data_IF_162429665765
#
_entry.id   IF_162429665765
#
_cell.length_a   1.000
_cell.length_b   1.000
_cell.length_c   1.000
_cell.angle_alpha   90.00
_cell.angle_beta   90.00
_cell.angle_gamma   90.00
#
_symmetry.space_group_name_H-M   'P 1'
#
loop_
_entity.id
_entity.type
_entity.pdbx_description
1 polymer ?
#
# COMPACT_ATOMS: atom_id res chain seq x y z
N UNK A 1 -80.93 -3.47 29.27
CA UNK A 1 -80.41 -4.59 29.54
C UNK A 1 -79.15 -4.89 27.66
N UNK A 2 -78.19 -3.96 28.30
CA UNK A 2 -77.40 -3.21 27.03
C UNK A 2 -76.30 -4.53 26.82
N UNK A 3 -76.21 -4.32 25.61
CA UNK A 3 -75.10 -5.13 24.44
C UNK A 3 -74.14 -5.95 25.54
N UNK A 4 -73.71 -6.98 24.91
CA UNK A 4 -72.65 -7.58 24.74
C UNK A 4 -71.47 -7.35 24.09
N UNK A 5 -70.07 -6.48 24.26
CA UNK A 5 -69.06 -6.63 23.39
C UNK A 5 -68.27 -7.31 23.38
N UNK A 6 -68.09 -8.21 22.51
CA UNK A 6 -66.88 -8.95 22.41
C UNK A 6 -65.59 -8.20 22.34
N UNK A 7 -64.62 -8.51 23.00
CA UNK A 7 -63.31 -7.77 22.70
C UNK A 7 -62.77 -8.43 21.87
N UNK A 8 -61.76 -8.14 20.50
CA UNK A 8 -61.53 -8.84 20.04
C UNK A 8 -59.96 -8.28 20.29
N UNK A 9 -59.39 -8.80 20.98
CA UNK A 9 -57.58 -8.47 21.15
C UNK A 9 -56.91 -8.82 19.98
N UNK A 10 -56.33 -7.66 19.25
CA UNK A 10 -55.65 -7.29 18.47
C UNK A 10 -54.58 -8.73 18.19
N UNK A 11 -54.24 -9.10 17.44
CA UNK A 11 -53.57 -10.34 17.00
C UNK A 11 -51.87 -9.21 16.56
N UNK A 12 -51.52 -8.33 17.44
CA UNK A 12 -50.02 -8.01 16.66
C UNK A 12 -48.86 -8.74 16.99
N UNK A 13 -49.17 -9.89 15.98
CA UNK A 13 -47.46 -9.99 15.52
C UNK A 13 -46.52 -9.28 14.67
N UNK A 14 -46.02 -8.39 15.88
CA UNK A 14 -45.56 -7.43 15.08
C UNK A 14 -44.09 -7.82 14.74
N UNK A 15 -43.76 -8.48 13.49
CA UNK A 15 -42.88 -8.82 12.64
C UNK A 15 -41.71 -7.74 13.06
N UNK A 16 -40.91 -8.66 13.95
CA UNK A 16 -39.56 -8.31 14.66
C UNK A 16 -38.62 -7.44 13.10
N UNK A 17 -38.36 -6.36 13.02
CA UNK A 17 -37.37 -5.84 12.50
C UNK A 17 -36.47 -6.72 11.97
N UNK A 18 -36.67 -7.46 10.70
CA UNK A 18 -35.86 -8.03 9.74
C UNK A 18 -34.13 -8.03 10.68
N UNK A 19 -33.74 -9.24 11.02
CA UNK A 19 -32.37 -9.21 11.74
C UNK A 19 -31.69 -8.41 10.68
N UNK A 20 -31.37 -6.83 10.38
CA UNK A 20 -30.59 -6.95 9.21
C UNK A 20 -29.36 -6.87 9.13
N UNK A 21 -28.24 -7.71 10.04
CA UNK A 21 -27.64 -8.23 10.10
C UNK A 21 -27.50 -9.95 9.44
N UNK A 22 -28.57 -10.38 9.87
CA UNK A 22 -28.93 -11.77 9.09
C UNK A 22 -28.80 -11.59 7.92
N UNK A 23 -29.44 -10.35 7.41
CA UNK A 23 -30.04 -9.80 5.90
C UNK A 23 -28.84 -9.86 5.02
N UNK A 24 -27.92 -9.02 5.92
CA UNK A 24 -26.37 -8.75 5.36
C UNK A 24 -25.83 -9.78 5.30
N UNK A 25 -25.67 -10.47 5.78
CA UNK A 25 -24.67 -12.05 6.14
C UNK A 25 -25.05 -12.88 4.83
N UNK A 26 -26.54 -13.17 4.81
CA UNK A 26 -27.15 -13.76 3.84
C UNK A 26 -26.61 -13.71 2.44
N UNK A 27 -26.93 -12.35 2.26
CA UNK A 27 -26.46 -11.83 0.85
C UNK A 27 -24.73 -11.63 0.63
N UNK A 28 -24.14 -11.30 1.93
CA UNK A 28 -22.88 -11.43 1.20
C UNK A 28 -21.98 -12.98 1.40
N UNK A 29 -22.78 -13.73 1.97
CA UNK A 29 -22.47 -15.27 1.07
C UNK A 29 -23.30 -15.74 0.40
N UNK A 30 -23.82 -15.20 -0.58
CA UNK A 30 -24.68 -15.30 -1.82
C UNK A 30 -23.96 -15.99 -2.67
N UNK A 31 -22.61 -15.68 -2.95
CA UNK A 31 -21.74 -16.40 -4.15
C UNK A 31 -22.35 -15.44 -5.38
N UNK A 32 -23.46 -14.85 -5.68
CA UNK A 32 -24.01 -13.83 -6.56
C UNK A 32 -23.32 -12.17 -6.10
N UNK A 33 -22.50 -12.08 -6.93
CA UNK A 33 -21.35 -10.82 -7.74
C UNK A 33 -22.34 -9.54 -7.33
N UNK A 34 -23.47 -9.49 -7.96
CA UNK A 34 -24.68 -8.20 -8.25
C UNK A 34 -25.05 -8.21 -6.74
N UNK A 35 -25.50 -9.38 -5.90
CA UNK A 35 -26.24 -9.12 -4.76
C UNK A 35 -25.46 -8.84 -3.25
N UNK A 36 -24.19 -9.32 -3.58
CA UNK A 36 -22.79 -8.59 -2.76
C UNK A 36 -22.82 -7.23 -2.81
N UNK A 37 -22.38 -7.23 -4.00
CA UNK A 37 -22.57 -5.61 -4.43
C UNK A 37 -23.23 -4.52 -3.77
N UNK A 38 -24.23 -4.96 -3.63
CA UNK A 38 -25.58 -3.84 -3.19
C UNK A 38 -25.69 -3.70 -1.95
N UNK A 39 -25.45 -4.79 -0.95
CA UNK A 39 -24.86 -4.52 0.00
C UNK A 39 -23.64 -3.99 0.57
N UNK A 40 -22.40 -4.57 0.09
CA UNK A 40 -21.27 -3.00 0.41
C UNK A 40 -21.36 -2.16 -0.10
N UNK A 41 -22.80 -1.46 -1.08
CA UNK A 41 -22.40 -0.06 -0.66
C UNK A 41 -23.10 0.37 -0.11
N UNK A 42 -23.68 -0.20 1.04
CA UNK A 42 -24.67 0.48 1.95
C UNK A 42 -23.51 0.81 3.30
N UNK A 43 -24.33 2.42 3.51
CA UNK A 43 -23.36 3.16 4.32
C UNK A 43 -23.25 2.53 5.52
N UNK A 44 -23.82 2.04 6.05
CA UNK A 44 -24.32 1.62 7.79
C UNK A 44 -24.00 -0.27 7.53
N UNK A 45 -23.01 -0.89 7.32
CA UNK A 45 -22.48 -2.17 7.36
C UNK A 45 -22.10 -2.74 9.02
N UNK A 46 -22.57 -3.54 9.73
CA UNK A 46 -22.68 -3.65 11.09
C UNK A 46 -21.24 -4.60 11.23
N UNK A 47 -20.01 -3.95 11.81
CA UNK A 47 -18.86 -4.64 12.28
C UNK A 47 -19.03 -6.02 12.63
N UNK A 48 -20.22 -6.22 13.34
CA UNK A 48 -20.42 -8.07 13.41
C UNK A 48 -20.54 -9.02 12.04
N UNK A 49 -20.55 -8.17 10.99
CA UNK A 49 -20.32 -8.49 9.30
C UNK A 49 -19.23 -8.64 9.11
N UNK A 50 -18.12 -7.88 9.66
CA UNK A 50 -16.97 -8.05 9.18
C UNK A 50 -16.35 -9.27 8.84
N UNK A 51 -16.28 -10.49 9.69
CA UNK A 51 -15.83 -11.41 9.31
C UNK A 51 -16.55 -12.36 8.06
N UNK A 52 -17.23 -11.68 7.55
CA UNK A 52 -18.05 -12.31 6.40
C UNK A 52 -17.84 -11.25 5.41
N UNK A 53 -16.97 -9.81 5.49
CA UNK A 53 -16.39 -9.54 4.48
C UNK A 53 -15.04 -9.79 4.09
N UNK A 54 -14.43 -9.96 5.68
CA UNK A 54 -12.76 -10.37 5.42
C UNK A 54 -12.87 -11.52 3.77
N UNK A 55 -13.17 -12.29 3.54
CA UNK A 55 -13.59 -13.62 2.36
C UNK A 55 -13.53 -12.93 1.73
N UNK A 56 -14.20 -11.79 1.25
CA UNK A 56 -14.75 -11.34 0.06
C UNK A 56 -13.49 -10.23 -0.51
N UNK A 57 -12.16 -10.24 -0.12
CA UNK A 57 -11.25 -9.87 -0.65
C UNK A 57 -10.48 -10.74 -1.06
N UNK A 58 -10.41 -11.94 -1.18
CA UNK A 58 -10.40 -12.93 -1.91
C UNK A 58 -10.80 -12.57 -3.50
N UNK A 59 -12.14 -12.63 -3.03
CA UNK A 59 -12.78 -12.10 -4.86
C UNK A 59 -12.83 -10.85 -5.39
N UNK A 60 -11.94 -11.67 -6.77
CA UNK A 60 -11.68 -10.47 -7.71
C UNK A 60 -12.33 -9.41 -7.78
N UNK A 61 -13.76 -10.54 -8.47
CA UNK A 61 -15.20 -9.47 -8.59
C UNK A 61 -15.80 -8.31 -7.96
N UNK A 62 -15.96 -8.56 -6.42
CA UNK A 62 -15.99 -7.72 -5.95
C UNK A 62 -15.24 -6.83 -4.44
N UNK A 63 -13.79 -7.42 -4.94
CA UNK A 63 -12.39 -7.03 -3.60
C UNK A 63 -12.35 -5.55 -3.17
N UNK A 64 -12.23 -4.66 -4.45
CA UNK A 64 -12.42 -3.57 -4.08
C UNK A 64 -13.31 -2.71 -3.87
N UNK A 65 -14.85 -3.25 -3.96
CA UNK A 65 -16.25 -3.12 -3.06
C UNK A 65 -16.18 -3.22 -1.35
N UNK A 66 -15.58 -4.53 -1.40
CA UNK A 66 -15.03 -4.97 -0.30
C UNK A 66 -13.87 -4.38 0.66
N UNK A 67 -12.97 -3.86 -0.21
CA UNK A 67 -11.91 -2.44 0.68
C UNK A 67 -12.60 -2.02 1.08
N UNK A 68 -13.09 -0.75 0.52
CA UNK A 68 -14.51 0.18 0.13
C UNK A 68 -15.08 0.59 1.66
N UNK A 69 -15.50 -0.89 1.47
CA UNK A 69 -16.67 -1.16 2.66
C UNK A 69 -15.96 -1.78 4.30
N UNK A 70 -14.85 -2.18 4.18
CA UNK A 70 -14.20 -2.18 5.22
C UNK A 70 -13.69 -1.26 6.05
N UNK A 71 -13.50 -0.66 5.03
CA UNK A 71 -12.50 1.00 5.70
C UNK A 71 -13.56 1.77 6.90
N UNK A 72 -14.26 2.29 6.58
CA UNK A 72 -15.08 2.71 7.84
C UNK A 72 -15.48 1.65 8.83
N UNK A 73 -15.35 0.42 8.51
CA UNK A 73 -15.75 -0.54 10.51
C UNK A 73 -14.24 -0.86 10.64
N UNK A 74 -12.75 -0.64 9.80
CA UNK A 74 -11.64 -0.95 10.28
C UNK A 74 -11.10 -0.51 11.77
N UNK A 75 -11.51 0.76 12.32
CA UNK A 75 -11.46 1.02 13.66
C UNK A 75 -11.39 0.35 14.50
N UNK A 76 -12.91 -0.14 14.33
CA UNK A 76 -13.78 -1.15 15.41
C UNK A 76 -13.10 -2.89 15.07
N UNK A 77 -12.40 -3.28 14.50
CA UNK A 77 -12.55 -4.95 13.80
C UNK A 77 -10.65 -5.15 13.25
N UNK A 78 -10.04 -3.62 13.36
CA UNK A 78 -8.55 -4.06 13.32
C UNK A 78 -7.64 -5.13 14.00
N UNK A 79 -7.95 -5.56 14.76
CA UNK A 79 -7.64 -7.01 15.16
C UNK A 79 -8.38 -7.94 14.67
N UNK A 80 -9.37 -8.10 14.18
CA UNK A 80 -10.02 -9.46 13.44
C UNK A 80 -9.20 -9.29 12.20
N UNK A 81 -9.09 -7.72 11.81
CA UNK A 81 -7.96 -7.62 10.18
C UNK A 81 -6.12 -8.29 10.20
N UNK A 82 -5.55 -7.82 11.56
CA UNK A 82 -4.54 -8.01 11.71
C UNK A 82 -4.79 -9.69 11.77
N UNK A 83 -5.59 -10.55 12.93
CA UNK A 83 -5.57 -12.03 12.82
C UNK A 83 -5.70 -12.46 11.69
N UNK A 84 -6.34 -11.88 10.37
CA UNK A 84 -7.07 -12.31 9.12
C UNK A 84 -5.19 -12.06 7.99
N UNK A 85 -4.37 -11.03 8.60
CA UNK A 85 -3.22 -11.02 8.42
C UNK A 85 -2.15 -12.11 8.71
N UNK A 86 -2.28 -12.42 9.92
CA UNK A 86 -1.31 -12.97 10.65
C UNK A 86 -1.55 -14.58 10.48
N UNK A 87 -2.63 -14.74 9.75
CA UNK A 87 -2.99 -16.59 9.75
C UNK A 87 -2.39 -17.16 8.82
N UNK A 88 -1.83 -18.19 8.60
CA UNK A 88 -0.77 -18.83 7.68
C UNK A 88 -1.62 -19.65 6.52
N UNK A 89 -3.05 -20.07 7.49
CA UNK A 89 -4.42 -20.48 6.65
C UNK A 89 -4.97 -20.19 6.24
N UNK A 90 -5.23 -18.39 6.37
CA UNK A 90 -5.69 -17.91 5.74
C UNK A 90 -5.64 -17.57 4.07
N UNK A 91 -6.50 -17.60 3.24
CA UNK A 91 -6.60 -17.11 2.13
C UNK A 91 -5.23 -16.39 1.78
N UNK A 92 -4.24 -16.37 0.42
CA UNK A 92 -3.26 -15.59 0.73
C UNK A 92 -3.81 -14.11 -0.32
N UNK A 93 -4.90 -14.56 -1.25
CA UNK A 93 -5.71 -13.19 -1.75
C UNK A 93 -6.27 -12.47 -0.38
N UNK A 94 -6.75 -12.20 0.20
CA UNK A 94 -6.83 -12.00 1.91
C UNK A 94 -5.73 -11.11 2.23
N UNK A 95 -4.68 -12.19 2.42
CA UNK A 95 -3.68 -11.85 3.15
C UNK A 95 -2.63 -10.46 2.52
N UNK A 96 -2.67 -10.81 0.98
CA UNK A 96 -2.45 -9.40 0.49
C UNK A 96 -3.05 -8.60 0.32
N UNK A 97 -3.86 -8.32 0.23
CA UNK A 97 -5.62 -7.04 0.10
C UNK A 97 -5.60 -6.79 1.26
N UNK A 98 -5.83 -7.13 2.60
CA UNK A 98 -6.05 -6.99 3.99
C UNK A 98 -5.27 -6.20 4.41
N UNK A 99 -3.64 -5.75 4.22
CA UNK A 99 -2.79 -4.44 4.78
C UNK A 99 -3.35 -3.21 4.50
N UNK A 100 -4.36 -3.18 2.59
CA UNK A 100 -4.91 -1.53 2.76
C UNK A 100 -5.76 -1.62 3.72
N UNK A 101 -6.77 -2.24 4.28
CA UNK A 101 -7.58 -1.62 5.07
C UNK A 101 -7.05 -1.44 6.58
N UNK A 102 -5.94 -2.30 6.41
CA UNK A 102 -5.12 -2.25 8.24
C UNK A 102 -4.23 -0.56 8.23
N UNK A 103 -4.02 -0.15 7.03
CA UNK A 103 -3.52 1.26 7.02
C UNK A 103 -4.40 2.11 7.17
N UNK A 104 -5.41 2.12 6.86
CA UNK A 104 -6.61 3.12 6.91
C UNK A 104 -6.67 3.57 8.89
N UNK A 105 -5.94 2.86 9.38
CA UNK A 105 -6.18 3.07 11.03
C UNK A 105 -5.17 2.98 12.17
N UNK A 106 -5.45 4.48 12.59
CA UNK A 106 -3.86 5.07 13.07
C UNK A 106 -3.95 4.86 14.14
N UNK A 107 -3.37 3.34 14.46
CA UNK A 107 -3.41 3.02 16.12
C UNK A 107 -1.81 2.11 16.03
N UNK A 108 -1.61 1.85 17.09
CA UNK A 108 -0.40 1.25 17.48
C UNK A 108 -0.48 -0.52 17.06
N UNK A 109 -1.68 -0.75 16.94
CA UNK A 109 -2.10 -2.29 16.51
C UNK A 109 -2.17 -2.98 15.11
N UNK A 110 -2.57 -1.60 14.24
CA UNK A 110 -1.98 -1.54 12.51
C UNK A 110 -1.07 -1.96 12.97
N UNK A 111 -0.54 -0.45 13.72
CA UNK A 111 1.39 -0.51 13.24
C UNK A 111 2.03 -2.05 13.30
N UNK A 112 2.16 -2.52 14.60
CA UNK A 112 2.24 -3.57 15.27
C UNK A 112 2.01 -4.80 14.22
N UNK A 113 0.32 -5.01 13.35
CA UNK A 113 0.21 -5.81 12.43
C UNK A 113 0.73 -5.76 11.51
N UNK A 114 0.85 -5.17 10.68
CA UNK A 114 1.69 -4.80 9.61
C UNK A 114 3.52 -4.87 9.48
N UNK A 115 3.89 -4.56 10.77
CA UNK A 115 5.05 -5.06 10.78
C UNK A 115 5.51 -6.50 11.14
N UNK A 116 4.55 -7.27 11.87
CA UNK A 116 4.55 -8.60 12.07
C UNK A 116 4.22 -9.40 10.61
N UNK A 117 3.35 -8.89 9.33
CA UNK A 117 3.04 -8.89 8.54
C UNK A 117 4.87 -8.60 7.44
N UNK A 118 5.45 -8.13 8.00
CA UNK A 118 6.78 -8.03 7.24
C UNK A 118 7.64 -9.37 7.10
N UNK A 119 7.10 -10.44 8.34
CA UNK A 119 7.87 -11.66 8.39
C UNK A 119 6.93 -12.86 7.62
N UNK A 120 6.39 -12.71 6.56
CA UNK A 120 5.60 -13.20 5.74
C UNK A 120 6.36 -14.00 4.73
N UNK A 121 5.99 -15.36 4.62
CA UNK A 121 6.81 -16.48 3.58
C UNK A 121 6.47 -15.76 2.07
N UNK A 122 5.63 -15.09 2.18
CA UNK A 122 4.97 -14.83 0.47
C UNK A 122 5.22 -13.29 0.68
N UNK A 123 6.31 -12.65 -0.65
CA UNK A 123 6.76 -11.22 -0.86
C UNK A 123 5.76 -10.42 -0.83
N UNK A 124 4.96 -10.70 -2.14
CA UNK A 124 3.63 -10.02 -2.10
C UNK A 124 3.08 -9.38 -0.64
N UNK A 125 3.01 -10.05 0.60
CA UNK A 125 1.96 -9.79 1.33
C UNK A 125 2.96 -8.67 2.62
N UNK A 126 4.54 -8.77 2.51
CA UNK A 126 5.69 -8.25 2.89
C UNK A 126 5.36 -6.86 2.39
N UNK A 127 5.78 -7.11 0.92
CA UNK A 127 5.33 -5.51 -0.10
C UNK A 127 3.97 -4.56 0.54
N UNK A 128 2.66 -5.58 0.64
CA UNK A 128 1.90 -4.49 0.68
C UNK A 128 1.36 -4.37 2.26
N UNK A 129 2.40 -4.96 3.16
CA UNK A 129 2.50 -4.16 4.62
C UNK A 129 3.87 -2.92 4.54
N UNK A 130 5.10 -3.27 3.98
CA UNK A 130 5.74 -1.99 3.70
C UNK A 130 4.93 -0.79 3.04
N UNK A 131 4.06 -1.52 1.83
CA UNK A 131 3.22 0.18 1.34
C UNK A 131 2.23 0.77 2.46
N UNK A 132 1.66 -0.22 3.66
CA UNK A 132 0.85 0.20 4.57
C UNK A 132 1.27 0.88 5.53
N UNK A 133 2.32 0.46 6.29
CA UNK A 133 3.62 0.76 7.07
C UNK A 133 4.21 2.62 6.38
N UNK A 134 4.73 2.63 5.07
CA UNK A 134 4.91 3.94 4.45
C UNK A 134 3.71 5.00 4.37
N UNK A 135 2.44 4.29 4.30
CA UNK A 135 1.03 5.58 4.57
C UNK A 135 0.92 5.67 5.82
N UNK A 136 1.02 4.62 6.70
CA UNK A 136 0.66 4.94 8.05
C UNK A 136 1.71 6.40 8.82
N UNK A 137 3.14 5.56 7.82
CA UNK A 137 3.89 6.85 8.86
C UNK A 137 3.99 8.26 8.10
N UNK A 138 3.58 8.16 6.58
CA UNK A 138 3.60 9.87 5.78
C UNK A 138 2.36 10.26 6.78
N UNK A 139 0.77 9.56 6.85
CA UNK A 139 -0.43 10.48 7.46
C UNK A 139 -0.01 10.60 8.67
N UNK A 140 0.92 9.66 9.82
CA UNK A 140 0.61 9.70 11.05
C UNK A 140 2.02 9.44 11.47
N UNK A 141 3.07 10.75 11.27
CA UNK A 141 4.91 10.72 11.85
C UNK A 141 4.39 10.71 13.32
N UNK A 142 4.23 10.81 14.19
CA UNK A 142 3.88 10.42 15.67
C UNK A 142 3.59 9.21 16.03
N UNK A 143 3.52 7.82 14.94
CA UNK A 143 2.94 7.13 15.20
C UNK A 143 4.36 6.34 15.50
N UNK A 144 4.73 5.56 16.49
CA UNK A 144 6.21 4.85 16.81
C UNK A 144 6.11 3.77 15.66
N UNK A 145 7.50 3.89 15.33
CA UNK A 145 8.05 2.52 14.25
C UNK A 145 9.54 2.28 14.87
N UNK A 146 9.75 1.26 15.31
CA UNK A 146 11.12 0.82 15.17
C UNK A 146 11.56 0.69 14.93
N UNK A 147 13.15 1.44 14.23
CA UNK A 147 13.96 1.91 13.35
C UNK A 147 14.83 0.18 13.55
N UNK A 148 15.04 -0.72 14.30
CA UNK A 148 15.58 -2.06 14.57
C UNK A 148 14.85 -3.01 13.52
N UNK A 149 13.23 -2.78 13.98
CA UNK A 149 12.87 -3.58 13.26
C UNK A 149 12.58 -3.31 11.74
N UNK A 150 12.32 -1.95 11.14
CA UNK A 150 12.94 -1.95 10.03
C UNK A 150 13.99 -2.24 9.48
N UNK A 151 15.10 -2.31 10.01
CA UNK A 151 16.57 -2.35 9.68
C UNK A 151 16.44 -4.16 8.98
N UNK A 152 15.70 -5.09 10.20
CA UNK A 152 15.97 -6.78 9.63
C UNK A 152 15.30 -6.74 9.22
N UNK A 153 14.13 -6.26 8.62
CA UNK A 153 13.22 -6.52 7.51
C UNK A 153 13.64 -5.97 5.97
N UNK A 154 14.53 -4.93 6.19
CA UNK A 154 15.16 -4.38 5.14
C UNK A 154 16.38 -5.73 4.67
N UNK A 155 17.07 -6.01 5.82
CA UNK A 155 18.39 -6.57 5.45
C UNK A 155 17.77 -8.40 4.86
N UNK A 156 16.41 -8.67 5.52
CA UNK A 156 15.96 -9.71 4.89
C UNK A 156 15.61 -9.84 3.26
N UNK A 157 15.14 -8.85 2.85
CA UNK A 157 14.80 -8.29 1.13
C UNK A 157 15.74 -8.84 0.68
N UNK A 158 17.01 -8.12 1.16
CA UNK A 158 18.37 -8.33 0.52
C UNK A 158 19.36 -9.61 0.55
N UNK A 159 19.03 -10.61 1.35
CA UNK A 159 19.49 -11.26 1.25
C UNK A 159 19.15 -12.84 -0.05
N UNK A 160 17.91 -12.43 -0.45
CA UNK A 160 17.44 -13.46 -1.71
C UNK A 160 18.37 -13.20 -2.85
N UNK A 161 18.19 -13.99 -3.08
CA UNK A 161 19.12 -14.74 -4.45
C UNK A 161 18.95 -13.84 -6.06
N UNK A 162 19.48 -13.14 -6.75
CA UNK A 162 19.61 -12.16 -7.64
C UNK A 162 18.50 -12.24 -8.50
N UNK A 163 17.70 -14.08 -8.69
CA UNK A 163 17.06 -14.25 -10.07
C UNK A 163 15.82 -14.06 -9.46
N UNK A 164 15.44 -14.72 -7.89
CA UNK A 164 14.27 -14.39 -7.12
C UNK A 164 13.76 -12.65 -7.34
N UNK A 165 14.95 -11.94 -6.79
CA UNK A 165 14.66 -10.72 -6.95
C UNK A 165 14.44 -10.21 -8.38
N UNK A 166 14.91 -10.08 -9.05
CA UNK A 166 14.42 -9.74 -10.33
C UNK A 166 13.14 -10.04 -10.67
N UNK A 167 12.63 -11.80 -10.41
CA UNK A 167 11.80 -12.28 -10.92
C UNK A 167 10.19 -12.21 -10.34
N UNK A 168 10.45 -11.16 -8.94
CA UNK A 168 9.26 -11.10 -8.25
C UNK A 168 8.12 -9.81 -9.26
N UNK A 169 7.21 -10.53 -9.07
CA UNK A 169 5.56 -9.46 -10.01
C UNK A 169 4.78 -9.64 -8.94
N UNK A 170 4.00 -8.39 -8.75
CA UNK A 170 2.82 -8.47 -8.28
C UNK A 170 1.98 -9.10 -8.92
N UNK A 171 0.54 -9.75 -8.05
CA UNK A 171 -0.68 -10.20 -8.83
C UNK A 171 -1.69 -9.18 -9.40
N UNK A 172 -1.96 -8.12 -8.23
CA UNK A 172 -2.87 -6.57 -8.45
C UNK A 172 -2.28 -5.44 -8.86
N UNK A 173 -1.98 -5.30 -10.09
CA UNK A 173 -1.05 -4.41 -10.51
C UNK A 173 -2.44 -3.73 -11.59
N UNK A 174 -2.63 -2.71 -10.73
CA UNK A 174 -3.37 -1.79 -11.29
C UNK A 174 -4.97 -1.50 -9.96
N UNK A 175 -4.59 -2.53 -8.86
CA UNK A 175 -5.57 -2.13 -8.32
C UNK A 175 -4.80 -1.04 -6.79
N UNK A 176 -4.23 0.20 -7.35
CA UNK A 176 -3.95 1.23 -6.58
C UNK A 176 -5.02 2.17 -5.68
N UNK A 177 -4.45 2.33 -4.47
CA UNK A 177 -5.32 3.27 -3.80
C UNK A 177 -5.32 4.78 -3.86
N UNK A 178 -6.39 4.94 -4.20
CA UNK A 178 -7.05 6.45 -5.05
C UNK A 178 -6.36 7.51 -4.03
N UNK A 179 -6.05 7.31 -2.55
CA UNK A 179 -5.91 7.76 -1.21
C UNK A 179 -4.61 7.74 -1.04
N UNK A 180 -3.80 7.39 -1.82
CA UNK A 180 -1.91 7.19 -2.42
C UNK A 180 -1.86 7.83 -3.48
N UNK A 181 -1.85 9.37 -3.48
CA UNK A 181 -1.06 10.38 -4.69
C UNK A 181 0.20 10.42 -4.84
N UNK A 182 0.57 9.81 -4.01
CA UNK A 182 2.64 9.72 -4.11
C UNK A 182 2.55 8.77 -5.03
N UNK A 183 2.23 7.51 -4.46
CA UNK A 183 2.82 6.14 -4.51
C UNK A 183 1.67 5.71 -5.90
N UNK A 184 0.84 6.56 -6.45
CA UNK A 184 0.44 6.88 -7.72
C UNK A 184 1.43 7.51 -8.83
N UNK A 185 1.85 8.13 -8.58
CA UNK A 185 2.75 9.28 -9.20
C UNK A 185 3.86 8.94 -9.25
N UNK A 186 4.69 8.32 -8.66
CA UNK A 186 6.35 7.73 -8.43
C UNK A 186 6.43 6.13 -8.90
N UNK A 187 5.01 5.67 -8.98
CA UNK A 187 4.78 4.74 -9.62
C UNK A 187 3.79 4.36 -10.69
N UNK A 188 3.41 5.17 -11.46
CA UNK A 188 3.53 5.46 -12.35
C UNK A 188 4.65 5.88 -13.66
N UNK A 189 5.13 6.16 -12.84
CA UNK A 189 6.86 6.96 -13.67
C UNK A 189 7.45 5.99 -14.05
N UNK A 190 7.38 5.15 -12.67
CA UNK A 190 8.70 3.98 -12.61
C UNK A 190 7.88 2.24 -13.09
N UNK A 191 6.68 2.21 -12.95
CA UNK A 191 5.92 1.05 -13.55
C UNK A 191 6.74 -0.28 -14.33
N UNK A 192 7.28 0.70 -15.90
CA UNK A 192 7.91 -0.09 -16.33
C UNK A 192 9.68 -0.69 -16.07
N UNK A 193 9.88 -0.13 -15.56
CA UNK A 193 11.63 0.38 -15.45
C UNK A 193 12.24 -0.66 -13.88
N UNK A 194 11.00 0.10 -12.60
CA UNK A 194 11.60 -0.59 -11.33
C UNK A 194 11.59 -1.61 -10.89
N UNK A 195 12.10 -2.66 -10.62
CA UNK A 195 12.01 -3.63 -9.97
C UNK A 195 11.18 -3.84 -8.66
N UNK A 196 10.41 -4.56 -8.30
CA UNK A 196 9.29 -4.11 -7.52
C UNK A 196 10.44 -4.94 -5.78
N UNK A 197 11.14 -5.71 -6.20
CA UNK A 197 12.01 -5.66 -4.80
C UNK A 197 12.77 -4.68 -4.13
N UNK A 198 13.50 -3.68 -5.42
CA UNK A 198 13.92 -2.11 -5.03
C UNK A 198 12.96 -1.59 -4.67
N UNK A 199 11.99 -1.31 -5.50
CA UNK A 199 10.67 -0.31 -4.91
C UNK A 199 10.16 -0.73 -3.42
N UNK A 200 10.24 -1.96 -3.11
CA UNK A 200 9.59 -2.81 -1.46
C UNK A 200 10.92 -2.35 -0.59
N UNK A 201 12.32 -1.91 -0.72
CA UNK A 201 13.33 -2.07 0.18
C UNK A 201 13.18 0.17 0.02
N UNK A 202 13.14 0.75 -0.78
CA UNK A 202 12.90 1.85 -0.49
C UNK A 202 11.46 2.24 0.23
N UNK A 203 10.64 1.81 -0.31
CA UNK A 203 9.49 1.92 0.75
C UNK A 203 9.44 1.87 2.53
N UNK A 204 10.23 0.49 2.45
CA UNK A 204 10.83 0.74 3.80
C UNK A 204 12.10 1.49 4.42
N UNK A 205 13.21 1.68 3.73
CA UNK A 205 14.24 3.14 3.88
C UNK A 205 13.12 4.30 4.06
N UNK A 206 12.01 4.61 3.47
CA UNK A 206 11.61 5.99 3.78
C UNK A 206 10.40 5.23 5.02
N UNK A 207 10.82 4.47 6.19
CA UNK A 207 10.55 4.96 7.32
C UNK A 207 11.58 5.08 8.56
N UNK A 208 12.55 4.98 8.03
CA UNK A 208 13.87 5.60 8.79
C UNK A 208 14.98 6.24 8.13
N UNK A 209 14.41 7.14 7.01
CA UNK A 209 15.36 7.95 6.30
C UNK A 209 14.38 9.13 5.75
N UNK A 210 15.03 10.59 5.50
CA UNK A 210 14.01 11.30 5.22
C UNK A 210 13.23 10.89 3.30
N UNK A 211 11.80 10.81 3.46
CA UNK A 211 11.18 10.46 2.32
C UNK A 211 11.53 11.21 1.24
N UNK A 212 12.21 12.08 0.77
CA UNK A 212 11.76 13.06 -0.13
C UNK A 212 13.07 13.34 -0.80
N UNK A 213 14.16 13.05 -0.28
CA UNK A 213 15.52 12.82 -0.75
C UNK A 213 15.77 11.45 -1.40
N UNK A 214 15.12 10.58 -0.18
CA UNK A 214 15.31 9.07 -1.32
C UNK A 214 14.24 8.69 -2.19
N UNK A 215 13.37 9.40 -2.36
CA UNK A 215 12.30 9.28 -3.31
C UNK A 215 13.08 10.27 -4.74
N UNK A 216 13.70 11.16 -4.61
CA UNK A 216 14.21 11.86 -5.70
C UNK A 216 15.40 10.60 -5.84
N UNK A 217 16.58 9.85 -5.47
CA UNK A 217 17.77 9.41 -5.51
C UNK A 217 16.89 7.91 -6.32
N UNK A 218 15.80 7.40 -5.71
CA UNK A 218 15.03 6.09 -5.95
C UNK A 218 14.61 6.66 -8.24
N UNK A 219 14.65 7.76 -8.15
CA UNK A 219 14.20 8.20 -9.53
C UNK A 219 15.60 8.46 -10.19
N UNK A 220 16.57 9.33 -9.78
CA UNK A 220 17.70 9.23 -10.34
C UNK A 220 18.26 7.93 -10.50
N UNK A 221 17.73 6.77 -9.84
CA UNK A 221 18.65 5.38 -10.39
C UNK A 221 17.82 4.77 -11.44
N UNK A 222 16.82 5.24 -11.93
CA UNK A 222 16.24 4.91 -13.65
C UNK A 222 16.02 6.03 -14.16
N UNK A 223 16.71 7.24 -14.41
CA UNK A 223 16.55 8.07 -15.15
C UNK A 223 18.05 7.98 -16.25
N UNK A 224 17.73 8.62 -17.36
CA UNK A 224 19.15 8.34 -18.35
C UNK A 224 20.16 8.72 -18.01
N UNK A 225 20.08 10.34 -17.48
CA UNK A 225 20.81 11.54 -17.20
C UNK A 225 22.10 10.93 -16.34
N UNK A 226 23.02 10.15 -16.60
CA UNK A 226 24.50 10.32 -16.08
C UNK A 226 24.50 10.65 -14.48
N UNK A 227 24.65 12.06 -14.60
CA UNK A 227 24.75 12.73 -13.86
C UNK A 227 24.18 13.11 -12.03
N UNK A 228 22.34 13.22 -12.80
CA UNK A 228 21.92 12.57 -11.65
C UNK A 228 21.26 11.37 -11.14
N UNK A 229 22.10 10.04 -11.67
CA UNK A 229 22.70 8.99 -11.39
C UNK A 229 23.31 8.97 -10.84
N UNK A 230 24.70 9.74 -11.04
CA UNK A 230 25.87 9.32 -9.86
C UNK A 230 25.52 10.12 -8.75
N UNK A 231 24.94 11.45 -8.56
CA UNK A 231 24.21 12.28 -7.47
C UNK A 231 23.18 11.41 -6.64
N UNK A 232 21.97 10.88 -7.43
CA UNK A 232 21.62 9.30 -6.56
C UNK A 232 22.15 8.68 -5.80
N UNK A 233 23.47 7.98 -6.46
CA UNK A 233 24.28 6.91 -5.82
C UNK A 233 25.02 7.68 -4.89
N UNK A 234 25.48 9.07 -5.35
CA UNK A 234 26.46 9.23 -4.01
C UNK A 234 25.68 9.97 -2.63
N UNK A 235 24.47 10.12 -2.92
CA UNK A 235 23.78 10.41 -1.90
C UNK A 235 23.04 9.00 -1.12
N UNK A 236 22.40 7.67 -1.66
CA UNK A 236 22.47 6.53 -1.04
C UNK A 236 23.72 6.09 -0.34
N UNK A 237 25.31 6.10 -0.95
CA UNK A 237 26.20 5.95 -0.33
C UNK A 237 26.83 6.48 1.05
N UNK A 238 26.07 7.76 1.44
CA UNK A 238 26.22 8.95 2.00
C UNK A 238 24.93 8.77 3.28
N UNK A 239 24.49 8.11 3.32
CA UNK A 239 22.98 8.16 3.96
C UNK A 239 22.37 6.68 4.63
N UNK A 240 22.73 5.58 3.55
CA UNK A 240 22.10 3.89 3.99
C UNK A 240 23.58 3.57 5.05
N UNK A 241 23.16 2.78 5.94
CA UNK A 241 23.97 1.84 6.95
C UNK A 241 24.57 1.30 6.35
N UNK A 242 25.56 0.79 6.99
CA UNK A 242 27.00 0.19 6.01
C UNK A 242 26.60 -1.09 5.45
N UNK A 243 25.62 -1.82 6.81
CA UNK A 243 25.36 -3.14 6.23
C UNK A 243 23.73 -3.30 5.37
N UNK A 244 23.08 -1.80 4.80
CA UNK A 244 22.29 -2.31 4.02
C UNK A 244 22.62 -2.22 2.70
N UNK A 245 23.76 -1.05 2.34
CA UNK A 245 24.49 -0.12 1.53
C UNK A 245 25.25 -1.72 1.07
N UNK A 246 26.32 -1.91 1.85
CA UNK A 246 26.77 -3.44 1.43
C UNK A 246 26.06 -4.61 0.55
N UNK A 247 25.26 -4.75 1.08
CA UNK A 247 24.08 -5.93 0.25
C UNK A 247 23.28 -5.17 -0.74
N UNK A 248 23.18 -4.02 -0.66
CA UNK A 248 21.81 -3.13 -2.01
C UNK A 248 22.75 -2.78 -3.29
N UNK A 249 23.92 -2.95 -3.19
CA UNK A 249 24.77 -1.79 -3.84
C UNK A 249 24.68 -3.30 -4.98
N UNK A 250 25.13 -4.00 -4.79
CA UNK A 250 24.94 -5.12 -6.38
C UNK A 250 23.92 -5.24 -6.96
N UNK A 251 22.48 -4.95 -6.71
CA UNK A 251 21.64 -4.40 -7.34
C UNK A 251 21.87 -3.37 -7.87
N UNK A 252 22.29 -2.50 -7.61
CA UNK A 252 22.32 -0.71 -8.18
C UNK A 252 22.84 -0.89 -9.35
N UNK A 253 24.14 -1.57 -9.30
CA UNK A 253 25.14 -1.29 -10.52
C UNK A 253 25.34 -1.80 -11.77
N UNK A 254 24.26 -2.93 -11.86
CA UNK A 254 24.11 -3.70 -13.20
C UNK A 254 23.84 -2.79 -14.69
N UNK A 255 23.20 -1.94 -14.23
CA UNK A 255 22.81 -0.63 -15.40
C UNK A 255 23.84 -0.11 -15.81
N UNK A 256 24.92 -0.71 -15.96
CA UNK A 256 26.33 0.25 -16.48
C UNK A 256 27.00 1.20 -16.10
N UNK A 257 28.41 1.09 -16.02
CA UNK A 257 29.74 2.07 -16.14
C UNK A 257 29.78 3.24 -14.81
N UNK A 258 30.93 2.96 -14.24
CA UNK A 258 31.54 3.88 -13.26
C UNK A 258 32.04 4.69 -13.93
N UNK A 259 32.05 6.18 -13.68
CA UNK A 259 32.89 6.21 -12.53
C UNK A 259 32.79 7.90 -10.66
N UNK A 260 33.55 6.75 -10.29
CA UNK A 260 33.69 7.75 -8.72
C UNK A 260 34.27 8.67 -9.14
N UNK A 261 33.44 9.94 -8.76
CA UNK A 261 34.17 11.29 -8.12
C UNK A 261 34.53 11.06 -6.82
N UNK A 262 36.05 11.87 -6.60
CA UNK A 262 35.98 11.90 -4.63
C UNK A 262 34.84 12.12 -4.00
N UNK A 263 34.78 11.66 -2.59
CA UNK A 263 33.28 11.83 -1.77
C UNK A 263 33.22 12.82 -1.77
N UNK A 264 32.57 13.35 -1.59
CA UNK A 264 31.58 14.84 -1.41
C UNK A 264 30.67 15.09 -0.20
N UNK A 265 30.69 16.36 0.84
CA UNK A 265 30.32 16.02 1.66
C UNK A 265 28.66 15.62 1.48
N UNK A 266 27.99 15.03 2.43
CA UNK A 266 26.58 15.00 2.45
C UNK A 266 26.05 16.05 1.98
N UNK A 267 25.99 17.25 2.71
CA UNK A 267 25.14 18.20 2.38
C UNK A 267 25.32 18.91 0.92
N UNK A 268 26.57 18.97 0.27
CA UNK A 268 26.66 19.47 -0.91
C UNK A 268 26.03 18.56 -2.08
N UNK A 269 25.83 17.37 -1.93
CA UNK A 269 25.14 16.21 -2.76
C UNK A 269 23.61 15.98 -2.19
N UNK A 270 23.22 16.26 -1.30
CA UNK A 270 21.95 16.49 -1.09
C UNK A 270 21.47 17.71 -2.13
N UNK A 271 22.03 19.51 -1.78
CA UNK A 271 21.69 20.31 -2.38
C UNK A 271 21.57 19.82 -4.11
N UNK A 272 22.31 18.94 -4.45
CA UNK A 272 22.74 19.28 -5.79
C UNK A 272 21.45 18.18 -6.54
N UNK A 273 21.55 17.24 -5.41
CA UNK A 273 20.39 16.31 -6.07
C UNK A 273 18.83 17.34 -6.24
N UNK A 274 18.43 17.50 -4.82
CA UNK A 274 17.29 18.84 -4.87
C UNK A 274 17.24 19.07 -6.11
N UNK A 275 18.21 20.68 -6.67
CA UNK A 275 18.64 21.16 -7.93
C UNK A 275 18.11 20.78 -9.10
N UNK A 276 19.42 19.53 -9.43
CA UNK A 276 18.84 18.65 -10.21
C UNK A 276 16.96 17.98 -10.23
N UNK A 277 16.74 17.46 -9.50
CA UNK A 277 14.92 16.95 -9.63
C UNK A 277 14.08 18.01 -9.86
N UNK A 278 14.53 19.36 -9.33
CA UNK A 278 13.28 20.59 -9.72
C UNK A 278 13.49 20.82 -11.42
N UNK A 279 14.76 21.11 -11.28
CA UNK A 279 14.60 21.29 -13.13
C UNK A 279 14.37 20.35 -13.80
N UNK A 280 14.24 19.06 -13.41
CA UNK A 280 13.80 18.32 -14.07
C UNK A 280 12.31 18.06 -13.97
N UNK A 281 11.67 18.06 -12.80
CA UNK A 281 10.54 18.16 -12.80
C UNK A 281 9.29 19.52 -13.64
N UNK A 282 10.79 20.58 -14.07
CA UNK A 282 10.27 21.77 -14.48
C UNK A 282 10.02 21.01 -15.73
N UNK A 283 11.17 20.45 -16.46
CA UNK A 283 11.28 20.04 -17.93
C UNK A 283 10.19 18.86 -18.12
N UNK A 284 9.71 18.35 -17.34
CA UNK A 284 8.67 16.89 -17.96
C UNK A 284 7.71 18.17 -17.73
N UNK A 285 7.16 18.63 -16.99
CA UNK A 285 5.96 19.72 -16.86
C UNK A 285 5.79 20.39 -18.22
N UNK A 286 6.98 21.11 -18.71
CA UNK A 286 6.60 21.71 -19.92
C UNK A 286 6.39 20.85 -21.51
N UNK A 287 7.71 19.71 -21.17
CA UNK A 287 6.93 18.51 -22.79
C UNK A 287 5.29 18.00 -22.32
N UNK A 288 4.48 18.23 -21.08
CA UNK A 288 3.45 18.16 -20.77
C UNK A 288 2.39 18.80 -21.31
N UNK A 289 2.81 19.91 -21.42
CA UNK A 289 1.92 21.10 -21.69
C UNK A 289 2.11 21.19 -23.44
N UNK A 290 3.19 21.30 -23.83
CA UNK A 290 3.48 21.18 -25.53
C UNK A 290 2.89 19.60 -26.21
N UNK A 291 2.92 18.34 -25.47
CA UNK A 291 2.18 17.72 -25.88
C UNK A 291 0.26 17.46 -26.00
N UNK A 292 0.09 18.64 -25.41
CA UNK A 292 -1.16 18.65 -24.81
C UNK A 292 -2.15 19.65 -25.75
N UNK A 293 -1.08 20.68 -26.19
CA UNK A 293 -1.43 21.72 -27.15
C UNK A 293 -1.45 21.61 -28.96
N UNK A 294 -0.55 20.22 -28.88
CA UNK A 294 0.09 19.72 -30.12
C UNK A 294 -0.87 18.99 -30.46
N UNK A 295 -2.04 18.24 -29.89
CA UNK A 295 -2.92 16.95 -30.02
C UNK A 295 -4.32 17.76 -29.90
N UNK A 296 -4.61 19.22 -29.69
CA UNK A 296 -5.84 19.86 -29.89
C UNK A 296 -5.90 21.11 -31.57
N UNK A 297 -4.66 20.58 -32.10
CA UNK A 297 -4.47 21.66 -33.15
C UNK A 297 -4.31 20.56 -34.50
N UNK A 298 -5.29 19.64 -34.45
CA UNK A 298 -5.31 18.38 -36.03
C UNK A 298 -7.05 18.95 -35.94
N UNK A 299 -7.11 19.46 -37.52
CA UNK A 299 -8.47 19.31 -37.84
C UNK A 299 -9.09 18.08 -38.17
#
# INVERSE_FOLDING_TARGET
PSASGSESLPSATASLPEDRLAFQVRALRSGDPKSVREVLKQPHLDPAAAGHLVPLLAWDEVCEQAIRALRPLAPRVVGMLVDSLLDPDQEFAVRRRVPRVIATVASPRAVSGLMLGLEDKRFEVRYQCGRGLALLHRRHPDLPIARSEVLAAILRELRVDRPIWESRRLLDQGMEDPEDPDALVVGRLLRDRANKSLEHVFTLLALILETEPLRVAFQGLHTEDPILRGTALEYLESVLPVEVREKLWPFLELDRHRPSAAPRPHREVLDQLMRSHESIAIQLRRRETTDSDSSSDRP
#
